data_IF_532585871979
#
_entry.id   IF_532585871979
#
_cell.length_a   1.000
_cell.length_b   1.000
_cell.length_c   1.000
_cell.angle_alpha   90.00
_cell.angle_beta   90.00
_cell.angle_gamma   90.00
#
_symmetry.space_group_name_H-M   'P 1'
#
loop_
_entity.id
_entity.type
_entity.pdbx_description
1 polymer ?
#
# COMPACT_ATOMS: atom_id res chain seq x y z
N UNK A 1 -29.51 6.56 7.98
CA UNK A 1 -28.38 7.96 8.06
C UNK A 1 -27.68 8.57 6.71
N UNK A 2 -27.23 9.81 6.41
CA UNK A 2 -27.27 10.48 5.16
C UNK A 2 -25.97 10.10 4.63
N UNK A 3 -25.99 9.52 3.50
CA UNK A 3 -24.60 8.92 2.65
C UNK A 3 -23.76 10.07 1.90
N UNK A 4 -24.71 11.49 2.30
CA UNK A 4 -24.37 12.45 1.94
C UNK A 4 -23.18 13.66 1.81
N UNK A 5 -22.19 13.13 2.51
CA UNK A 5 -21.64 14.05 2.98
C UNK A 5 -19.99 13.61 3.28
N UNK A 6 -19.99 12.05 4.13
CA UNK A 6 -18.76 11.52 4.53
C UNK A 6 -17.70 11.32 3.01
N UNK A 7 -16.60 11.97 3.18
CA UNK A 7 -15.51 11.62 2.10
C UNK A 7 -15.73 12.39 0.57
N UNK A 8 -16.45 13.58 0.55
CA UNK A 8 -17.04 13.95 -0.72
C UNK A 8 -15.87 14.04 -1.67
N UNK A 9 -14.88 14.65 -1.34
CA UNK A 9 -13.89 14.74 -2.45
C UNK A 9 -13.04 13.38 -2.49
N UNK A 10 -12.71 12.18 -1.42
CA UNK A 10 -12.40 10.95 -2.31
C UNK A 10 -13.58 10.27 -3.19
N UNK A 11 -14.90 10.33 -2.88
CA UNK A 11 -15.65 9.97 -3.95
C UNK A 11 -15.64 10.96 -5.42
N UNK A 12 -15.59 12.27 -5.36
CA UNK A 12 -15.68 12.41 -6.63
C UNK A 12 -14.30 11.90 -7.41
N UNK A 13 -13.07 12.14 -6.71
CA UNK A 13 -12.10 11.39 -7.64
C UNK A 13 -12.63 9.92 -7.56
N UNK A 14 -13.89 9.35 -7.28
CA UNK A 14 -13.87 7.95 -8.09
C UNK A 14 -13.30 6.98 -7.02
N UNK A 15 -13.23 6.80 -5.59
CA UNK A 15 -12.76 5.95 -4.82
C UNK A 15 -14.36 5.37 -3.81
N UNK A 16 -14.91 5.80 -4.12
CA UNK A 16 -16.59 5.44 -3.55
C UNK A 16 -16.50 4.05 -3.76
N UNK A 17 -16.28 3.22 -4.15
CA UNK A 17 -16.42 1.60 -4.27
C UNK A 17 -15.75 1.24 -3.17
N UNK A 18 -14.55 1.42 -3.15
CA UNK A 18 -13.36 0.94 -2.27
C UNK A 18 -13.84 1.51 -0.80
N UNK A 19 -14.14 2.89 -0.65
CA UNK A 19 -14.73 2.96 0.91
C UNK A 19 -16.41 2.22 1.45
N UNK A 20 -17.02 1.88 0.47
CA UNK A 20 -18.53 0.61 0.64
C UNK A 20 -17.50 -0.74 0.66
N UNK A 21 -16.65 -0.98 -0.12
CA UNK A 21 -16.25 -2.15 0.01
C UNK A 21 -15.26 -2.50 1.10
N UNK A 22 -14.50 -1.61 2.28
CA UNK A 22 -13.89 -1.58 3.49
C UNK A 22 -14.60 -1.91 4.47
N UNK A 23 -16.19 -1.75 4.41
CA UNK A 23 -16.88 -1.31 5.25
C UNK A 23 -18.29 -2.30 5.32
N UNK A 24 -18.04 -3.38 4.00
CA UNK A 24 -19.40 -4.29 4.05
C UNK A 24 -20.30 -3.63 3.71
N UNK A 25 -20.20 -2.64 2.52
CA UNK A 25 -21.33 -1.85 1.71
C UNK A 25 -21.71 -0.86 2.84
N UNK A 26 -21.42 -0.43 3.73
CA UNK A 26 -21.24 0.95 4.42
C UNK A 26 -20.26 1.48 4.11
N UNK A 27 -19.86 2.90 4.60
CA UNK A 27 -18.85 3.78 4.79
C UNK A 27 -18.95 4.09 6.11
N UNK A 28 -17.46 3.72 7.12
CA UNK A 28 -17.60 3.98 8.08
C UNK A 28 -16.90 5.52 7.84
N UNK A 29 -16.72 6.17 9.19
CA UNK A 29 -15.82 7.34 9.48
C UNK A 29 -14.87 6.67 10.39
N UNK A 30 -13.66 6.97 9.50
CA UNK A 30 -12.35 6.87 9.83
C UNK A 30 -11.54 7.77 9.97
N UNK A 31 -10.53 8.38 10.93
CA UNK A 31 -9.94 9.42 11.35
C UNK A 31 -8.67 10.01 10.60
N UNK A 32 -8.30 8.90 9.83
CA UNK A 32 -7.58 9.15 8.49
C UNK A 32 -7.96 9.33 7.48
N UNK A 33 -8.78 8.77 7.18
CA UNK A 33 -10.18 9.05 5.65
C UNK A 33 -10.37 10.49 5.68
N UNK A 34 -10.64 11.23 7.00
CA UNK A 34 -11.13 12.36 6.93
C UNK A 34 -9.69 13.56 6.73
N UNK A 35 -8.82 12.53 7.07
CA UNK A 35 -7.45 13.62 6.48
C UNK A 35 -7.26 13.65 5.25
N UNK A 36 -6.98 12.42 4.55
CA UNK A 36 -7.19 12.16 3.15
C UNK A 36 -8.37 12.67 2.57
N UNK A 37 -9.17 12.62 2.73
CA UNK A 37 -10.30 13.64 2.25
C UNK A 37 -9.83 14.99 1.83
N UNK A 38 -9.64 16.00 2.89
CA UNK A 38 -9.42 17.10 3.23
C UNK A 38 -8.31 17.62 2.48
N UNK A 39 -7.34 16.64 2.17
CA UNK A 39 -6.33 16.77 1.83
C UNK A 39 -6.23 16.61 0.10
N UNK A 40 -7.05 15.96 -0.77
CA UNK A 40 -7.55 15.65 -1.98
C UNK A 40 -8.51 16.67 -1.74
N UNK A 41 -9.56 17.39 -0.78
CA UNK A 41 -10.19 18.56 -1.48
C UNK A 41 -9.71 19.56 -1.55
N UNK A 42 -8.59 19.84 -0.79
CA UNK A 42 -7.07 20.67 -1.09
C UNK A 42 -6.09 21.16 -2.47
N UNK A 43 -6.59 19.95 -3.21
CA UNK A 43 -5.49 19.76 -4.33
C UNK A 43 -5.97 20.40 -5.03
N UNK A 44 -5.59 21.25 -6.23
CA UNK A 44 -6.13 22.08 -7.71
C UNK A 44 -7.17 20.93 -8.13
N UNK A 45 -7.66 22.09 -8.98
CA UNK A 45 -8.66 21.05 -9.55
C UNK A 45 -8.16 20.60 -10.53
N UNK A 46 -7.13 20.44 -11.62
CA UNK A 46 -6.50 19.64 -12.68
C UNK A 46 -5.98 18.70 -11.79
N UNK A 47 -5.18 18.63 -10.46
CA UNK A 47 -4.56 17.25 -9.99
C UNK A 47 -5.47 16.56 -9.27
N UNK A 48 -6.95 16.68 -9.13
CA UNK A 48 -8.15 16.07 -9.16
C UNK A 48 -8.66 15.29 -9.58
N UNK A 49 -8.21 15.63 -11.09
CA UNK A 49 -8.31 15.00 -12.74
C UNK A 49 -7.36 13.89 -13.38
N UNK A 50 -6.29 14.58 -12.39
CA UNK A 50 -5.56 13.33 -13.30
C UNK A 50 -5.50 12.45 -11.98
N UNK A 51 -6.27 12.38 -10.48
CA UNK A 51 -6.32 11.47 -10.03
C UNK A 51 -7.47 10.62 -10.17
N UNK A 52 -8.29 11.27 -10.80
CA UNK A 52 -9.78 10.87 -11.23
C UNK A 52 -9.47 9.52 -12.89
N UNK A 53 -8.61 10.46 -13.43
CA UNK A 53 -8.36 9.55 -14.56
C UNK A 53 -7.20 8.40 -14.54
N UNK A 54 -6.54 8.52 -13.26
CA UNK A 54 -5.67 7.03 -13.13
C UNK A 54 -6.62 6.19 -12.13
N UNK A 55 -7.63 6.54 -11.57
CA UNK A 55 -8.48 5.90 -10.91
C UNK A 55 -9.23 4.92 -12.20
N UNK A 56 -9.78 5.57 -12.69
CA UNK A 56 -10.73 5.19 -13.60
C UNK A 56 -10.33 4.23 -14.82
N UNK A 57 -8.78 4.71 -15.01
CA UNK A 57 -7.99 3.62 -16.04
C UNK A 57 -8.06 2.07 -15.04
N UNK A 58 -7.40 2.27 -13.75
CA UNK A 58 -6.87 1.25 -12.57
C UNK A 58 -9.07 0.35 -12.30
N UNK A 59 -9.59 1.12 -12.74
CA UNK A 59 -10.59 -0.03 -12.07
C UNK A 59 -11.43 -0.76 -13.36
N UNK A 60 -9.90 -0.60 -14.41
CA UNK A 60 -10.46 -1.45 -15.39
C UNK A 60 -9.67 -2.94 -15.24
N UNK A 61 -8.20 -3.03 -14.34
CA UNK A 61 -7.50 -3.75 -14.89
C UNK A 61 -7.50 -5.21 -13.90
N UNK A 62 -8.11 -4.79 -12.51
CA UNK A 62 -8.49 -5.56 -11.16
C UNK A 62 -8.79 -4.82 -9.89
N UNK A 63 -9.84 -5.33 -9.05
CA UNK A 63 -10.21 -4.60 -7.84
C UNK A 63 -8.96 -4.52 -6.99
N UNK A 64 -8.16 -5.31 -6.79
CA UNK A 64 -6.76 -5.15 -6.16
C UNK A 64 -6.46 -3.35 -6.35
N UNK A 65 -6.18 -2.97 -7.49
CA UNK A 65 -5.23 -1.78 -7.58
C UNK A 65 -6.14 -0.69 -6.83
N UNK A 66 -7.36 -0.89 -6.42
CA UNK A 66 -7.70 0.40 -5.66
C UNK A 66 -6.40 0.90 -4.47
N UNK A 67 -6.62 -0.19 -3.90
CA UNK A 67 -5.72 -0.14 -2.72
C UNK A 67 -4.20 0.59 -2.86
N UNK A 68 -3.58 0.85 -4.17
CA UNK A 68 -2.64 1.08 -4.68
C UNK A 68 -3.01 2.77 -4.90
N UNK A 69 -3.92 3.12 -5.35
CA UNK A 69 -4.53 4.62 -5.96
C UNK A 69 -4.68 5.22 -3.85
N UNK A 70 -4.85 4.48 -3.41
CA UNK A 70 -5.10 4.83 -1.83
C UNK A 70 -4.08 5.29 -1.16
N UNK A 71 -2.70 3.98 -1.05
CA UNK A 71 -1.67 4.71 -0.67
C UNK A 71 -0.66 5.55 -1.34
N UNK A 72 -0.62 6.07 -2.66
CA UNK A 72 0.24 7.01 -3.30
C UNK A 72 -0.79 8.32 -2.60
N UNK A 73 -1.95 8.38 -3.09
CA UNK A 73 -2.60 9.55 -2.02
C UNK A 73 -2.21 9.98 -0.39
N UNK A 74 -2.39 8.43 -0.03
CA UNK A 74 -1.82 8.22 1.41
C UNK A 74 -0.09 9.03 2.22
N UNK A 75 0.73 8.66 1.18
CA UNK A 75 1.72 8.42 1.46
C UNK A 75 2.04 10.34 0.74
N UNK A 76 1.68 10.85 0.06
CA UNK A 76 1.22 11.83 -0.47
C UNK A 76 0.96 12.89 0.86
N UNK A 77 -0.32 12.79 1.56
CA UNK A 77 -0.97 13.11 2.57
C UNK A 77 0.16 13.53 4.20
N UNK A 78 0.70 12.26 3.78
CA UNK A 78 1.20 12.17 5.27
C UNK A 78 3.16 12.60 5.08
N UNK A 79 3.42 12.79 4.04
CA UNK A 79 4.80 12.82 3.58
C UNK A 79 5.19 14.59 3.72
N UNK A 80 4.15 14.92 2.27
CA UNK A 80 4.60 16.00 1.19
C UNK A 80 3.64 16.92 1.69
N UNK A 81 4.06 18.65 1.62
CA UNK A 81 3.67 19.62 1.61
C UNK A 81 2.90 20.15 0.39
N UNK A 82 3.34 19.61 -0.79
CA UNK A 82 3.23 20.33 -2.09
C UNK A 82 3.63 18.75 -2.59
N UNK A 83 2.53 18.69 -3.55
CA UNK A 83 2.48 17.40 -4.52
C UNK A 83 1.84 17.83 -6.02
N UNK A 84 2.56 17.38 -6.73
CA UNK A 84 1.90 17.56 -8.41
C UNK A 84 1.68 15.61 -8.65
N UNK A 85 0.59 15.16 -8.67
CA UNK A 85 0.34 13.76 -9.47
C UNK A 85 0.37 13.94 -11.03
N UNK A 86 1.22 12.89 -11.28
CA UNK A 86 1.76 13.17 -12.67
C UNK A 86 0.76 12.00 -14.10
N UNK A 87 0.26 12.81 -14.72
CA UNK A 87 -0.57 11.89 -16.03
C UNK A 87 0.38 10.59 -16.51
N UNK A 88 -0.35 9.41 -16.07
CA UNK A 88 0.33 8.37 -16.71
C UNK A 88 -0.08 8.42 -18.16
N UNK A 89 1.31 8.45 -18.68
CA UNK A 89 1.62 8.47 -19.95
C UNK A 89 1.76 7.12 -20.30
N UNK A 90 2.80 6.05 -19.58
CA UNK A 90 3.73 5.42 -19.89
C UNK A 90 3.79 4.34 -18.60
N UNK A 91 3.97 3.39 -18.30
CA UNK A 91 4.34 2.30 -17.11
C UNK A 91 5.74 3.04 -16.65
N UNK A 92 6.26 3.30 -16.86
CA UNK A 92 7.45 4.42 -16.42
C UNK A 92 7.32 5.64 -15.57
N UNK A 93 5.55 6.56 -15.97
CA UNK A 93 5.45 7.94 -15.06
C UNK A 93 5.25 7.37 -13.63
N UNK A 94 6.55 8.09 -12.77
CA UNK A 94 6.28 8.26 -11.65
C UNK A 94 5.16 8.84 -10.61
N UNK A 95 4.72 8.30 -9.62
CA UNK A 95 2.94 8.54 -9.04
C UNK A 95 3.06 10.09 -8.48
N UNK A 96 4.26 10.48 -8.34
CA UNK A 96 3.80 12.14 -8.18
C UNK A 96 5.14 12.44 -7.89
N UNK A 97 5.24 14.49 -8.28
CA UNK A 97 6.38 14.91 -7.80
C UNK A 97 6.09 15.76 -6.60
N UNK A 98 6.71 16.34 -5.72
CA UNK A 98 7.18 17.21 -4.65
C UNK A 98 8.35 17.97 -4.92
N UNK A 99 7.97 19.25 -5.10
CA UNK A 99 9.77 20.27 -4.67
C UNK A 99 10.82 19.45 -5.75
N UNK A 100 10.68 18.77 -7.36
CA UNK A 100 11.10 18.55 -7.85
C UNK A 100 12.45 16.77 -7.63
N UNK A 101 11.39 16.49 -6.37
CA UNK A 101 11.87 14.87 -6.16
C UNK A 101 10.37 14.30 -6.83
N UNK A 102 10.89 12.84 -7.79
CA UNK A 102 10.17 11.99 -8.28
C UNK A 102 9.66 11.11 -6.95
N UNK A 103 8.52 10.63 -6.81
CA UNK A 103 7.78 9.88 -5.89
C UNK A 103 7.56 8.92 -6.62
N UNK A 104 7.92 7.61 -6.34
CA UNK A 104 6.91 6.26 -6.46
C UNK A 104 6.44 5.44 -5.31
N UNK A 105 5.25 4.69 -5.56
CA UNK A 105 4.85 4.20 -4.32
C UNK A 105 4.24 2.55 -4.83
N UNK A 106 4.87 1.66 -4.24
CA UNK A 106 4.32 0.33 -4.27
C UNK A 106 3.78 0.06 -3.32
N UNK A 107 2.97 -0.77 -3.39
CA UNK A 107 2.06 -1.71 -2.67
C UNK A 107 2.32 -3.21 -2.21
N UNK A 108 2.97 -3.56 -1.44
CA UNK A 108 3.16 -5.53 -0.60
C UNK A 108 2.03 -5.18 0.06
N UNK A 109 0.68 -6.14 -1.34
CA UNK A 109 -0.20 -6.52 -0.08
C UNK A 109 0.05 -8.37 -0.19
N UNK A 110 0.13 -8.51 0.75
CA UNK A 110 -0.07 -10.22 1.24
C UNK A 110 -0.81 -11.49 1.07
N UNK A 111 -2.15 -10.90 0.14
CA UNK A 111 -3.61 -11.61 -0.02
C UNK A 111 -3.03 -12.77 -1.16
N UNK A 112 -1.60 -12.87 -1.53
CA UNK A 112 -0.98 -14.13 -2.71
C UNK A 112 -0.46 -15.35 -1.42
N UNK A 113 -0.34 -14.82 -0.33
CA UNK A 113 -0.18 -16.38 0.29
C UNK A 113 -1.29 -16.80 1.27
N UNK A 114 -2.37 -15.58 1.31
CA UNK A 114 -3.44 -16.42 1.74
C UNK A 114 -4.42 -16.66 0.50
N UNK A 115 -3.95 -16.19 -0.51
CA UNK A 115 -4.90 -17.12 -1.80
C UNK A 115 -4.03 -18.33 -1.67
N UNK A 116 -3.15 -18.33 -1.75
CA UNK A 116 -2.14 -20.14 -1.88
C UNK A 116 -2.98 -20.43 -0.68
N UNK A 117 -2.79 -20.35 0.71
CA UNK A 117 -3.50 -20.96 1.90
C UNK A 117 -4.83 -21.53 1.82
N UNK A 118 -5.20 -20.42 1.12
CA UNK A 118 -7.17 -20.40 0.97
C UNK A 118 -7.46 -21.76 -0.36
N UNK A 119 -6.36 -21.48 -1.01
CA UNK A 119 -6.42 -22.81 -2.41
C UNK A 119 -5.89 -24.17 -2.08
N UNK A 120 -4.99 -24.33 -0.67
CA UNK A 120 -4.77 -25.38 -0.16
C UNK A 120 -5.25 -26.21 0.91
N UNK A 121 -6.50 -25.03 1.57
CA UNK A 121 -7.51 -25.31 2.94
C UNK A 121 -8.66 -25.45 1.86
N UNK A 122 -8.90 -24.41 0.49
CA UNK A 122 -10.34 -25.10 -0.13
C UNK A 122 -10.59 -26.36 -0.82
N UNK A 123 -9.59 -27.10 -0.73
CA UNK A 123 -9.33 -28.37 -1.14
C UNK A 123 -9.33 -29.69 -0.08
N UNK A 124 -9.91 -29.35 1.20
CA UNK A 124 -10.39 -30.63 2.12
C UNK A 124 -11.21 -29.98 2.63
N UNK A 125 -12.81 -30.67 3.28
CA UNK A 125 -13.52 -30.58 3.99
C UNK A 125 -13.30 -30.02 5.52
N UNK A 126 -13.56 -28.68 5.79
CA UNK A 126 -13.31 -28.27 7.21
C UNK A 126 -11.60 -28.33 7.88
N UNK A 127 -10.15 -27.58 7.39
CA UNK A 127 -9.50 -27.89 8.32
C UNK A 127 -9.89 -26.85 9.96
N UNK A 128 -10.82 -27.42 10.66
CA UNK A 128 -10.69 -27.63 11.81
C UNK A 128 -9.34 -26.71 12.27
N UNK A 129 -9.27 -25.75 12.88
CA UNK A 129 -7.90 -25.14 13.13
C UNK A 129 -7.63 -26.11 14.31
N UNK A 130 -6.82 -26.94 13.95
CA UNK A 130 -5.92 -28.28 15.14
C UNK A 130 -4.74 -28.37 14.49
N UNK A 131 -3.69 -28.56 15.67
CA UNK A 131 -3.61 -28.20 16.98
C UNK A 131 -3.14 -26.93 17.11
N UNK A 132 -2.23 -26.52 18.70
CA UNK A 132 -1.29 -25.27 18.56
C UNK A 132 0.00 -25.94 17.38
N UNK A 133 0.45 -25.25 16.76
CA UNK A 133 1.99 -25.13 16.19
C UNK A 133 3.41 -25.42 17.38
N UNK A 134 4.14 -26.82 16.94
CA UNK A 134 4.90 -26.68 17.88
C UNK A 134 6.01 -25.51 17.99
N UNK A 135 6.88 -24.95 18.40
CA UNK A 135 7.27 -23.88 18.37
C UNK A 135 8.73 -24.14 16.87
N UNK A 136 9.12 -25.11 16.51
CA UNK A 136 9.76 -25.02 15.28
C UNK A 136 8.85 -25.13 14.02
N UNK A 137 7.58 -25.51 14.01
CA UNK A 137 6.54 -24.85 12.93
C UNK A 137 6.73 -23.48 12.44
N UNK A 138 6.23 -23.31 13.87
CA UNK A 138 6.17 -21.39 14.10
C UNK A 138 7.44 -20.85 13.37
N UNK A 139 8.85 -21.23 13.99
CA UNK A 139 9.42 -20.56 13.60
C UNK A 139 10.15 -20.97 11.65
N UNK A 140 9.59 -21.68 11.24
CA UNK A 140 9.53 -22.03 9.88
C UNK A 140 8.68 -21.41 9.10
N UNK A 141 7.49 -21.40 9.97
CA UNK A 141 6.53 -20.43 8.64
C UNK A 141 6.56 -18.60 8.64
N UNK A 142 6.96 -18.72 10.03
CA UNK A 142 7.68 -17.33 9.89
C UNK A 142 9.06 -17.06 9.01
N UNK A 143 9.65 -17.56 8.67
CA UNK A 143 10.95 -17.62 7.98
C UNK A 143 10.82 -17.87 6.60
N UNK A 144 9.69 -18.82 6.21
CA UNK A 144 9.38 -19.03 4.74
C UNK A 144 8.14 -17.16 4.32
N UNK A 145 7.75 -16.56 5.36
CA UNK A 145 6.86 -15.50 5.41
C UNK A 145 7.84 -14.41 5.10
N UNK A 146 9.21 -14.07 5.94
CA UNK A 146 9.88 -13.08 5.49
C UNK A 146 10.30 -13.33 4.45
N UNK A 147 11.00 -14.75 3.92
CA UNK A 147 11.39 -14.55 2.45
C UNK A 147 10.67 -14.36 1.39
N UNK A 148 9.20 -14.47 1.59
CA UNK A 148 8.30 -14.10 0.52
C UNK A 148 8.29 -12.81 0.78
N UNK A 149 7.61 -11.95 1.72
CA UNK A 149 7.74 -10.78 1.72
C UNK A 149 8.98 -9.83 1.24
N UNK A 150 10.07 -10.62 1.41
CA UNK A 150 11.32 -10.00 0.99
C UNK A 150 11.88 -10.03 -0.37
N UNK A 151 11.27 -11.37 -1.36
CA UNK A 151 11.35 -11.19 -2.49
C UNK A 151 10.52 -10.53 -3.37
N UNK A 152 9.23 -9.65 -3.24
CA UNK A 152 8.34 -9.16 -3.04
C UNK A 152 8.39 -7.60 -2.86
N UNK A 153 9.20 -7.43 -1.58
CA UNK A 153 10.05 -6.07 -1.61
C UNK A 153 11.01 -6.03 -2.67
N UNK A 154 12.09 -6.52 -2.86
CA UNK A 154 13.41 -6.75 -4.04
C UNK A 154 12.73 -6.23 -5.52
N UNK A 155 11.43 -7.07 -5.56
CA UNK A 155 10.81 -6.80 -7.26
C UNK A 155 10.01 -5.85 -7.06
N UNK A 156 9.42 -5.19 -6.36
CA UNK A 156 8.58 -3.97 -6.04
C UNK A 156 9.62 -2.59 -6.35
N UNK A 157 10.88 -2.88 -5.73
CA UNK A 157 12.13 -1.87 -5.65
C UNK A 157 12.75 -2.17 -6.75
N UNK A 158 12.46 -3.06 -7.72
CA UNK A 158 13.51 -2.93 -9.55
C UNK A 158 12.41 -1.91 -10.10
N UNK A 159 11.34 -2.79 -10.36
CA UNK A 159 10.25 -2.08 -11.38
C UNK A 159 9.81 -0.21 -10.76
N UNK A 160 10.20 -0.11 -9.21
CA UNK A 160 10.30 1.68 -8.96
C UNK A 160 11.39 2.22 -9.40
N UNK A 161 12.45 1.61 -9.20
CA UNK A 161 13.89 2.15 -10.13
C UNK A 161 13.68 2.43 -11.28
N UNK A 162 13.06 1.19 -12.62
CA UNK A 162 13.09 1.53 -13.93
C UNK A 162 12.10 2.76 -14.04
N UNK A 163 11.19 3.03 -13.13
CA UNK A 163 10.26 4.16 -13.54
C UNK A 163 10.97 5.43 -13.03
N UNK A 164 11.24 5.47 -12.44
CA UNK A 164 12.03 6.84 -11.45
C UNK A 164 13.08 6.89 -12.35
N UNK A 165 13.66 6.02 -13.46
CA UNK A 165 14.97 6.29 -13.92
C UNK A 165 16.06 6.98 -13.61
N UNK A 166 17.13 7.82 -14.42
CA UNK A 166 18.51 8.41 -13.78
C UNK A 166 17.92 9.63 -13.08
N UNK A 167 17.12 10.25 -12.96
CA UNK A 167 17.27 11.46 -12.22
C UNK A 167 16.72 11.10 -10.52
N UNK A 168 16.55 10.17 -9.87
CA UNK A 168 16.62 10.07 -9.00
C UNK A 168 15.21 10.16 -8.23
N UNK A 169 14.93 10.26 -6.83
CA UNK A 169 13.82 10.51 -6.04
C UNK A 169 13.51 9.36 -5.05
N UNK A 170 12.58 9.01 -4.31
CA UNK A 170 11.87 8.01 -3.20
C UNK A 170 11.22 7.61 -3.62
N UNK A 171 11.33 6.14 -3.15
CA UNK A 171 10.91 4.56 -3.58
C UNK A 171 10.05 4.67 -2.30
N UNK A 172 8.73 4.54 -1.81
CA UNK A 172 8.23 4.25 -0.80
C UNK A 172 7.46 3.03 -1.12
N UNK A 173 7.58 1.80 0.09
CA UNK A 173 6.79 0.77 0.10
C UNK A 173 6.18 0.36 0.92
N UNK A 174 4.93 0.18 1.00
CA UNK A 174 3.56 0.38 1.79
C UNK A 174 2.97 -1.26 1.92
N UNK A 175 3.48 -1.49 2.71
CA UNK A 175 3.33 -2.85 3.36
C UNK A 175 2.36 -3.40 4.12
N UNK A 176 1.57 -4.64 4.15
CA UNK A 176 0.47 -5.09 4.90
C UNK A 176 0.49 -6.39 5.25
N UNK A 177 0.70 -6.84 6.52
CA UNK A 177 0.98 -8.07 7.23
C UNK A 177 -0.41 -8.43 7.80
N UNK A 178 -0.84 -9.84 6.81
CA UNK A 178 -1.68 -10.26 6.41
C UNK A 178 -0.99 -12.24 8.08
N UNK A 179 -0.64 -11.58 8.95
CA UNK A 179 -0.13 -12.76 10.09
C UNK A 179 -1.23 -13.18 10.92
N UNK A 180 -1.12 -14.33 11.23
CA UNK A 180 -2.34 -14.85 12.29
C UNK A 180 -1.92 -13.82 13.65
N UNK A 181 -2.93 -13.69 14.79
CA UNK A 181 -2.73 -12.50 15.66
C UNK A 181 -1.56 -12.79 16.68
N UNK A 182 -1.42 -14.14 16.82
CA UNK A 182 -0.58 -14.57 17.80
C UNK A 182 1.60 -13.68 16.72
N UNK A 183 1.60 -13.46 16.00
CA UNK A 183 3.15 -13.33 15.02
C UNK A 183 2.86 -11.71 15.21
N UNK A 184 2.24 -11.09 14.76
CA UNK A 184 1.78 -9.97 14.59
C UNK A 184 3.32 -8.77 14.84
N UNK A 185 3.67 -8.72 16.53
CA UNK A 185 4.58 -7.91 17.14
C UNK A 185 6.28 -8.34 16.39
N UNK A 186 6.16 -9.60 16.49
CA UNK A 186 7.72 -10.03 15.86
C UNK A 186 7.91 -10.42 14.62
N UNK A 187 6.94 -10.43 14.14
CA UNK A 187 7.09 -10.91 12.29
C UNK A 187 7.50 -9.63 11.80
N UNK A 188 7.01 -8.34 12.26
CA UNK A 188 7.01 -6.55 12.24
C UNK A 188 8.90 -6.80 11.83
N UNK A 189 9.24 -6.66 12.86
CA UNK A 189 10.58 -6.32 13.13
C UNK A 189 11.59 -7.19 12.29
N UNK A 190 11.46 -8.72 12.05
CA UNK A 190 12.08 -9.59 11.40
C UNK A 190 11.75 -9.28 9.51
N UNK A 191 10.41 -8.66 9.28
CA UNK A 191 10.52 -8.22 8.00
C UNK A 191 11.02 -6.77 7.39
N UNK A 192 11.15 -6.02 8.67
CA UNK A 192 11.66 -4.57 8.61
C UNK A 192 12.87 -4.42 8.29
N UNK A 193 13.79 -5.43 9.47
CA UNK A 193 15.13 -6.17 9.19
C UNK A 193 15.60 -6.57 7.90
N UNK A 194 14.67 -7.22 7.29
CA UNK A 194 14.98 -8.50 6.34
C UNK A 194 15.29 -7.00 5.18
N UNK A 195 13.80 -5.96 4.75
CA UNK A 195 13.71 -4.87 4.18
C UNK A 195 15.26 -4.21 4.21
N UNK A 196 16.10 -3.54 5.61
CA UNK A 196 17.14 -2.95 5.53
C UNK A 196 18.51 -3.61 5.26
N UNK A 197 18.28 -5.04 5.10
CA UNK A 197 19.37 -5.69 4.61
C UNK A 197 19.39 -5.96 2.82
N UNK A 198 17.99 -5.98 2.50
CA UNK A 198 17.88 -5.90 0.96
C UNK A 198 18.48 -4.59 0.48
N UNK A 199 17.96 -3.32 1.24
CA UNK A 199 17.87 -2.39 0.66
C UNK A 199 19.99 -2.17 0.86
N UNK A 200 20.68 -2.55 1.98
CA UNK A 200 21.87 -2.56 2.01
C UNK A 200 22.65 -3.18 0.90
N UNK A 201 22.19 -4.10 0.35
CA UNK A 201 22.11 -5.23 -0.78
C UNK A 201 22.20 -4.90 -2.02
N UNK A 202 21.04 -4.13 -2.43
CA UNK A 202 21.28 -3.32 -3.49
C UNK A 202 21.89 -2.26 -3.98
N UNK A 203 22.57 -1.42 -3.47
CA UNK A 203 23.47 -0.26 -3.13
C UNK A 203 23.20 0.50 -4.19
N UNK A 204 21.72 1.39 -4.54
CA UNK A 204 21.36 2.41 -5.01
C UNK A 204 21.46 3.30 -5.06
N UNK A 205 22.31 3.91 -5.91
CA UNK A 205 22.56 5.53 -6.15
C UNK A 205 21.71 6.44 -6.38
N UNK A 206 22.14 7.44 -5.98
CA UNK A 206 20.50 8.38 -6.25
C UNK A 206 19.08 8.24 -5.83
N UNK A 207 18.87 6.99 -5.24
CA UNK A 207 17.50 6.59 -4.75
C UNK A 207 17.67 6.50 -3.32
N UNK A 208 16.36 7.54 -2.64
CA UNK A 208 15.82 6.64 -1.01
C UNK A 208 14.80 6.10 -1.05
N UNK A 209 15.20 4.93 -0.58
CA UNK A 209 13.94 3.82 -0.25
C UNK A 209 13.47 3.91 1.19
N UNK A 210 11.89 4.31 1.43
CA UNK A 210 11.58 4.27 2.73
C UNK A 210 10.17 2.87 2.59
N UNK A 211 9.94 2.85 3.84
CA UNK A 211 8.89 1.77 3.98
C UNK A 211 8.23 2.32 5.00
N UNK A 212 6.76 1.42 5.03
CA UNK A 212 6.07 1.57 6.25
C UNK A 212 4.95 0.57 6.56
N UNK A 213 4.53 0.33 7.10
CA UNK A 213 3.89 -0.69 7.51
C UNK A 213 2.40 0.05 7.28
N UNK A 214 1.07 -0.10 7.03
CA UNK A 214 -0.39 0.25 6.36
C UNK A 214 -0.85 0.76 7.92
N UNK A 215 -1.10 -0.07 8.92
CA UNK A 215 -1.61 0.63 10.11
C UNK A 215 -0.69 1.54 10.57
N UNK A 216 0.88 1.40 10.48
CA UNK A 216 1.78 2.96 11.19
C UNK A 216 1.13 4.22 10.23
N UNK A 217 1.01 4.00 9.23
CA UNK A 217 0.76 5.12 7.82
C UNK A 217 -0.62 5.30 8.09
N UNK A 218 -1.66 4.55 8.80
CA UNK A 218 -2.82 5.51 9.27
C UNK A 218 -2.82 5.87 10.32
N UNK A 219 -2.46 5.53 11.29
CA UNK A 219 -1.52 6.35 12.17
C UNK A 219 -1.30 7.73 12.37
N UNK A 220 -0.12 7.75 11.27
CA UNK A 220 0.57 8.92 11.14
C UNK A 220 -0.20 10.24 10.51
N UNK A 221 -1.37 9.41 9.54
CA UNK A 221 -2.33 10.64 8.93
C UNK A 221 -2.75 10.98 9.97
N UNK A 222 -4.11 9.63 10.45
CA UNK A 222 -4.72 10.40 11.54
C UNK A 222 -4.08 11.44 12.79
N UNK A 223 -2.96 11.43 12.78
CA UNK A 223 -2.03 12.47 13.74
C UNK A 223 -1.90 13.53 13.45
N UNK A 224 -1.74 14.09 11.85
CA UNK A 224 -1.82 15.36 10.81
C UNK A 224 -3.31 15.99 11.51
#
# INVERSE_FOLDING_TARGET
>A
MTDGKLYKALIEIGLKDYLKQRGNGNIYQEAHMLKIDSFVKNLLDDQKEILKDKISKKQKETHTQHNDMLHEISIACAFYDKVNFLQEKDEKTPDFCSNNIYVEVKTINNSDVERKRQTELNKGPHCEISPAFTQAEVENIKKEYVDCVGKKFTEHVNKAKEQLNRNGGHIWIVYTIDSPPKFHEKINEEIENRFDEIIKELQIKNLCIKYINFESLRKKIASL
#
